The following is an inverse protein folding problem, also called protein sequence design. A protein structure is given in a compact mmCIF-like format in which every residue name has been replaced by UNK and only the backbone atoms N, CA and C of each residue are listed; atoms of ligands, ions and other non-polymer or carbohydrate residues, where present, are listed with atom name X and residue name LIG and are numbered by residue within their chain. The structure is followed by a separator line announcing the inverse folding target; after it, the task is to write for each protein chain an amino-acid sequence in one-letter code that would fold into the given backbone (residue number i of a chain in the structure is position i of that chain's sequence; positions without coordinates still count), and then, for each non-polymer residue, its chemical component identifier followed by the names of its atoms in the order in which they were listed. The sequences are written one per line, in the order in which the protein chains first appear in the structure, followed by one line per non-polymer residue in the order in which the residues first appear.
data_IF_719812460035
#
_entry.id   IF_719812460035
#
_cell.length_a   1.000
_cell.length_b   1.000
_cell.length_c   1.000
_cell.angle_alpha   90.00
_cell.angle_beta   90.00
_cell.angle_gamma   90.00
#
_symmetry.space_group_name_H-M   'P 1'
#
loop_
_entity.id
_entity.type
_entity.pdbx_description
1 polymer ?
#
# COMPACT_ATOMS: atom_id res chain seq x y z
N UNK A 1 -31.70 5.35 -5.83
CA UNK A 1 -31.06 4.80 -7.11
C UNK A 1 -30.03 5.46 -7.56
N UNK A 2 -30.14 6.61 -7.75
CA UNK A 2 -28.88 7.43 -8.26
C UNK A 2 -27.45 7.44 -6.97
N UNK A 3 -27.53 7.40 -5.90
CA UNK A 3 -26.86 7.43 -4.73
C UNK A 3 -25.64 6.24 -4.74
N UNK A 4 -26.55 4.77 -5.39
CA UNK A 4 -25.47 3.66 -5.19
C UNK A 4 -24.51 3.95 -6.81
N UNK A 5 -25.62 4.52 -7.88
CA UNK A 5 -24.35 4.28 -9.21
C UNK A 5 -23.69 5.10 -9.32
N UNK A 6 -23.85 6.23 -7.99
CA UNK A 6 -22.66 7.35 -7.75
C UNK A 6 -21.58 6.72 -7.06
N UNK A 7 -21.94 6.47 -6.08
CA UNK A 7 -20.79 5.07 -5.14
C UNK A 7 -19.98 3.94 -5.68
N UNK A 8 -20.64 3.44 -7.04
CA UNK A 8 -19.83 2.46 -7.71
C UNK A 8 -18.94 3.00 -8.67
N UNK A 9 -19.53 4.34 -9.19
CA UNK A 9 -18.59 5.03 -10.00
C UNK A 9 -17.43 5.24 -9.37
N UNK A 10 -17.24 6.18 -8.26
CA UNK A 10 -16.14 6.26 -7.53
C UNK A 10 -15.16 5.42 -7.37
N UNK A 11 -15.87 4.08 -7.17
CA UNK A 11 -14.78 3.30 -6.26
C UNK A 11 -14.41 2.88 -7.28
N UNK A 12 -14.71 2.49 -8.80
CA UNK A 12 -14.35 2.04 -10.32
C UNK A 12 -12.95 3.36 -10.19
N UNK A 13 -13.33 4.37 -10.06
CA UNK A 13 -12.47 5.65 -10.59
C UNK A 13 -11.01 5.32 -9.62
N UNK A 14 -10.88 5.33 -8.28
CA UNK A 14 -10.39 4.87 -7.55
C UNK A 14 -9.54 3.62 -7.84
N UNK A 15 -10.36 2.39 -8.17
CA UNK A 15 -9.23 0.96 -8.25
C UNK A 15 -8.29 1.54 -9.38
N UNK A 16 -8.97 2.31 -10.64
CA UNK A 16 -8.90 2.53 -11.96
C UNK A 16 -7.23 3.28 -10.91
N UNK A 17 -7.61 4.31 -10.42
CA UNK A 17 -5.81 5.25 -9.99
C UNK A 17 -5.34 4.30 -9.40
N UNK A 18 -5.37 3.58 -8.49
CA UNK A 18 -4.66 2.89 -7.60
C UNK A 18 -4.03 2.04 -8.90
N UNK A 19 -4.48 0.70 -9.57
CA UNK A 19 -3.87 0.99 -10.22
C UNK A 19 -2.93 1.26 -11.36
N UNK A 20 -3.23 2.13 -11.55
CA UNK A 20 -2.00 3.24 -12.51
C UNK A 20 -1.25 3.79 -11.59
N UNK A 21 -1.59 4.26 -10.54
CA UNK A 21 -0.29 4.56 -9.50
C UNK A 21 0.81 3.04 -9.18
N UNK A 22 0.47 2.15 -8.89
CA UNK A 22 0.85 0.57 -8.67
C UNK A 22 1.91 0.34 -9.58
N UNK A 23 1.79 0.63 -10.97
CA UNK A 23 1.88 0.38 -12.40
C UNK A 23 3.20 1.27 -12.64
N UNK A 24 3.02 2.58 -12.10
CA UNK A 24 4.54 3.52 -12.51
C UNK A 24 5.15 3.40 -11.35
N UNK A 25 4.88 3.14 -10.49
CA UNK A 25 5.51 2.29 -8.61
C UNK A 25 6.80 1.19 -9.10
N UNK A 26 5.99 0.42 -9.92
CA UNK A 26 6.53 -0.96 -10.33
C UNK A 26 7.58 -0.68 -11.60
N UNK A 27 7.80 0.31 -12.21
CA UNK A 27 8.94 0.78 -12.98
C UNK A 27 9.46 1.45 -12.22
N UNK A 28 9.84 2.14 -10.80
CA UNK A 28 10.80 2.59 -10.44
C UNK A 28 11.11 1.37 -9.15
N UNK A 29 10.56 -0.02 -8.76
CA UNK A 29 11.02 -0.98 -8.59
C UNK A 29 12.69 -1.79 -8.71
N UNK A 30 13.37 -1.23 -9.80
CA UNK A 30 14.31 -1.49 -10.10
C UNK A 30 14.05 -2.70 -11.29
N UNK A 31 12.94 -3.05 -11.52
CA UNK A 31 12.84 -4.17 -12.27
C UNK A 31 13.08 -3.26 -14.37
N UNK A 32 12.77 -2.39 -14.18
CA UNK A 32 13.31 -2.09 -15.31
C UNK A 32 14.80 -0.87 -15.37
N UNK A 33 14.95 -0.28 -14.52
CA UNK A 33 16.27 0.55 -14.50
C UNK A 33 16.83 0.10 -12.94
N UNK A 34 18.27 -0.03 -13.31
CA UNK A 34 18.78 -0.32 -12.18
C UNK A 34 19.18 0.95 -11.30
N UNK A 35 19.21 0.48 -9.90
CA UNK A 35 19.08 1.13 -8.61
C UNK A 35 20.13 2.36 -8.83
N UNK A 36 21.20 1.46 -9.24
CA UNK A 36 22.33 2.29 -9.56
C UNK A 36 22.86 3.18 -10.86
N UNK A 37 21.68 3.44 -11.75
CA UNK A 37 22.04 4.45 -12.47
C UNK A 37 20.58 4.94 -12.54
N UNK A 38 19.86 5.07 -11.62
CA UNK A 38 18.87 6.62 -10.99
C UNK A 38 19.46 7.22 -10.63
N UNK A 39 19.10 8.46 -11.27
CA UNK A 39 19.11 10.06 -10.58
C UNK A 39 19.12 10.12 -8.72
N UNK A 40 19.83 10.47 -8.22
CA UNK A 40 19.92 10.64 -6.93
C UNK A 40 18.46 11.30 -6.69
N UNK A 41 17.70 12.16 -6.68
CA UNK A 41 16.75 12.76 -6.76
C UNK A 41 15.62 12.23 -6.70
N UNK A 42 15.55 10.69 -7.33
CA UNK A 42 14.88 9.57 -7.44
C UNK A 42 14.65 8.48 -6.70
N UNK A 43 16.16 7.97 -6.24
CA UNK A 43 16.60 6.95 -6.06
C UNK A 43 15.64 6.77 -4.36
N UNK A 44 15.34 7.68 -3.42
CA UNK A 44 15.20 7.83 -2.57
C UNK A 44 14.04 7.17 -2.42
N UNK A 45 12.81 7.43 -3.86
CA UNK A 45 11.61 7.25 -4.02
C UNK A 45 11.20 5.62 -3.62
N UNK A 46 12.24 4.22 -4.44
CA UNK A 46 12.79 3.03 -4.40
C UNK A 46 13.25 2.73 -3.20
N UNK A 47 13.69 3.38 -2.06
CA UNK A 47 13.32 2.65 -0.94
C UNK A 47 12.28 2.71 -0.24
N UNK A 48 11.21 3.48 -0.01
CA UNK A 48 9.73 3.61 -0.13
C UNK A 48 8.86 2.85 -0.40
N UNK A 49 8.81 2.46 -2.04
CA UNK A 49 7.89 1.07 -2.61
C UNK A 49 8.07 -0.12 -1.77
N UNK A 50 7.17 -0.89 -1.43
CA UNK A 50 7.00 -2.34 -0.74
C UNK A 50 7.76 -2.94 -1.92
N UNK A 51 6.90 -2.42 -3.18
CA UNK A 51 7.30 -3.42 -4.43
C UNK A 51 8.99 -3.95 -4.86
N UNK A 52 9.51 -2.86 -4.34
CA UNK A 52 11.02 -2.95 -4.36
C UNK A 52 11.50 -4.43 -3.69
N UNK A 53 11.38 -4.35 -2.72
CA UNK A 53 11.98 -5.42 -1.37
C UNK A 53 10.97 -6.66 -1.71
N UNK A 54 9.76 -6.97 -2.60
CA UNK A 54 9.19 -7.98 -2.26
C UNK A 54 9.91 -8.54 -3.96
N UNK A 55 10.70 -7.71 -5.10
CA UNK A 55 11.24 -8.04 -6.16
C UNK A 55 12.59 -7.84 -5.92
N UNK A 56 13.23 -7.76 -4.95
CA UNK A 56 14.74 -7.80 -4.76
C UNK A 56 14.98 -9.58 -4.09
N UNK A 57 13.62 -9.62 -2.89
CA UNK A 57 13.18 -10.81 -2.46
C UNK A 57 13.40 -12.02 -3.60
N UNK A 58 12.55 -11.93 -4.22
CA UNK A 58 12.46 -12.95 -5.68
C UNK A 58 13.43 -13.31 -6.29
N UNK A 59 14.16 -12.34 -6.60
CA UNK A 59 15.54 -12.27 -7.95
C UNK A 59 16.29 -12.81 -6.41
N UNK A 60 16.48 -12.83 -5.64
CA UNK A 60 17.19 -13.40 -4.45
C UNK A 60 17.03 -14.64 -4.16
N UNK A 61 15.92 -15.56 -4.34
CA UNK A 61 15.36 -16.91 -4.17
C UNK A 61 15.61 -17.60 -5.93
N UNK A 62 15.35 -16.79 -6.77
CA UNK A 62 16.17 -17.53 -7.83
C UNK A 62 17.42 -17.72 -8.37
N UNK A 63 17.91 -16.60 -7.90
CA UNK A 63 19.93 -16.54 -8.34
C UNK A 63 20.25 -17.07 -7.07
N UNK A 64 20.09 -17.25 -6.00
CA UNK A 64 20.73 -17.44 -4.67
C UNK A 64 21.16 -18.89 -4.78
N UNK A 65 22.73 -19.10 -4.72
CA UNK A 65 22.56 -20.94 -4.86
C UNK A 65 22.55 -21.65 -6.37
N UNK A 66 22.35 -20.95 -7.40
CA UNK A 66 22.28 -21.50 -8.31
C UNK A 66 23.07 -20.79 -9.58
N UNK A 67 23.86 -21.93 -10.63
CA UNK A 67 24.72 -21.93 -11.16
C UNK A 67 24.13 -21.66 -12.53
N UNK A 68 24.32 -20.85 -13.59
CA UNK A 68 23.49 -20.25 -15.24
C UNK A 68 24.70 -20.50 -15.87
N UNK A 69 24.28 -21.51 -17.01
CA UNK A 69 24.86 -21.64 -18.32
C UNK A 69 24.46 -20.59 -18.83
N UNK A 70 25.53 -19.68 -19.38
CA UNK A 70 25.73 -18.44 -20.25
C UNK A 70 25.31 -19.22 -21.87
N UNK A 71 24.55 -18.45 -22.30
CA UNK A 71 24.34 -18.99 -23.85
C UNK A 71 24.80 -18.68 -24.33
N UNK A 72 26.03 -19.82 -25.13
CA UNK A 72 27.24 -19.85 -26.37
C UNK A 72 27.81 -20.31 -26.25
N UNK A 73 28.23 -20.32 -24.70
CA UNK A 73 29.64 -20.80 -23.66
C UNK A 73 29.75 -21.63 -22.87
N UNK A 74 30.19 -22.47 -22.70
CA UNK A 74 30.80 -23.66 -21.56
C UNK A 74 30.55 -22.85 -20.48
N UNK A 75 30.68 -21.63 -19.93
CA UNK A 75 31.01 -20.81 -19.66
C UNK A 75 29.64 -20.89 -17.89
N UNK A 76 30.02 -21.02 -16.31
CA UNK A 76 29.17 -22.34 -16.21
C UNK A 76 29.44 -20.23 -14.76
N UNK A 77 27.91 -19.65 -14.68
CA UNK A 77 28.12 -18.47 -13.99
C UNK A 77 27.47 -18.45 -12.53
N UNK A 78 28.15 -17.97 -11.27
CA UNK A 78 27.13 -18.18 -10.21
C UNK A 78 25.79 -17.60 -10.38
N UNK A 79 24.94 -17.64 -9.82
CA UNK A 79 23.85 -16.83 -9.78
C UNK A 79 24.10 -15.48 -8.80
N UNK A 80 24.29 -15.20 -7.70
CA UNK A 80 25.29 -14.15 -7.18
C UNK A 80 25.76 -13.08 -7.99
N UNK A 81 26.83 -13.35 -8.57
CA UNK A 81 27.70 -12.78 -10.00
C UNK A 81 26.63 -12.33 -10.38
N UNK A 82 25.75 -12.54 -11.35
CA UNK A 82 24.23 -12.14 -12.06
C UNK A 82 23.60 -11.32 -11.23
N UNK A 83 23.21 -11.30 -10.29
CA UNK A 83 22.39 -10.12 -8.96
C UNK A 83 23.46 -8.89 -8.85
N UNK A 84 24.86 -9.02 -8.35
CA UNK A 84 25.34 -8.16 -8.20
C UNK A 84 25.78 -7.34 -9.60
N UNK A 85 25.78 -7.84 -10.86
CA UNK A 85 26.46 -7.18 -11.87
C UNK A 85 24.67 -6.27 -12.68
N UNK A 86 24.05 -7.13 -12.66
CA UNK A 86 22.81 -6.77 -13.20
C UNK A 86 22.31 -5.77 -12.08
N UNK A 87 21.84 -6.41 -11.55
CA UNK A 87 21.10 -5.22 -10.13
C UNK A 87 21.49 -5.07 -9.06
N UNK A 88 22.44 -4.91 -8.95
CA UNK A 88 23.78 -4.35 -7.86
C UNK A 88 23.07 -4.23 -6.42
N UNK A 89 22.65 -5.40 -6.44
CA UNK A 89 22.85 -6.18 -4.81
C UNK A 89 23.62 -6.79 -4.54
N UNK A 90 24.61 -6.52 -3.64
CA UNK A 90 25.87 -7.06 -2.63
C UNK A 90 25.39 -8.00 -1.72
N UNK A 91 24.36 -7.49 -0.85
CA UNK A 91 24.09 -7.82 0.22
C UNK A 91 22.56 -7.73 0.91
N UNK A 92 22.19 -8.63 0.42
CA UNK A 92 20.07 -9.09 0.03
C UNK A 92 20.01 -10.26 1.41
N UNK A 93 19.70 -9.61 2.54
CA UNK A 93 19.36 -10.37 3.87
C UNK A 93 17.84 -10.66 3.58
N UNK A 94 17.40 -12.00 2.85
CA UNK A 94 16.24 -12.33 2.85
C UNK A 94 15.07 -11.61 4.18
N UNK A 95 15.83 -12.40 5.16
CA UNK A 95 14.98 -11.85 6.82
C UNK A 95 14.30 -10.55 6.49
N UNK A 96 15.05 -9.67 6.27
CA UNK A 96 15.25 -8.11 6.51
C UNK A 96 14.39 -7.82 5.41
N UNK A 97 13.92 -7.85 4.26
CA UNK A 97 13.04 -7.85 3.25
C UNK A 97 11.38 -8.45 3.64
N UNK A 98 11.67 -9.97 4.50
CA UNK A 98 10.37 -10.10 4.60
C UNK A 98 9.67 -9.55 5.79
N UNK A 99 10.91 -9.12 7.18
CA UNK A 99 10.53 -8.11 8.05
C UNK A 99 9.69 -6.62 7.40
N UNK A 100 10.58 -5.78 6.58
CA UNK A 100 9.95 -4.90 5.61
C UNK A 100 8.72 -4.87 4.90
N UNK A 101 8.75 -5.38 4.58
CA UNK A 101 6.84 -6.39 3.81
C UNK A 101 6.37 -6.45 4.96
N UNK A 102 6.38 -6.87 5.89
CA UNK A 102 5.78 -7.21 6.96
C UNK A 102 5.35 -5.62 8.00
N UNK A 103 6.07 -5.02 8.15
CA UNK A 103 5.99 -3.50 8.89
C UNK A 103 5.05 -2.54 7.87
N UNK A 104 5.63 -2.60 6.19
CA UNK A 104 4.86 -2.21 5.83
C UNK A 104 2.85 -2.60 5.42
N UNK A 105 2.75 -3.77 5.67
CA UNK A 105 1.55 -4.28 5.78
C UNK A 105 0.74 -3.43 7.38
N UNK A 106 1.58 -3.81 8.20
CA UNK A 106 0.83 -3.21 9.35
C UNK A 106 1.19 -1.62 9.31
N UNK A 107 2.02 -0.88 8.79
CA UNK A 107 1.40 0.28 8.68
C UNK A 107 0.72 0.91 8.20
N UNK A 108 0.46 0.01 6.87
CA UNK A 108 -0.82 0.39 5.40
C UNK A 108 -1.94 0.51 6.43
N UNK A 109 -2.44 -1.06 7.29
CA UNK A 109 -3.38 -0.88 8.46
C UNK A 109 -3.20 -0.41 9.46
N UNK A 110 -2.77 0.30 9.55
CA UNK A 110 -2.95 1.46 10.74
C UNK A 110 -3.14 2.76 9.99
N UNK A 111 -2.75 3.43 9.06
CA UNK A 111 -3.48 4.26 8.02
C UNK A 111 -4.77 3.49 7.64
N UNK A 112 -5.08 3.09 7.27
CA UNK A 112 -6.69 2.51 6.84
C UNK A 112 -7.74 2.66 8.44
N UNK A 113 -7.30 1.92 9.47
CA UNK A 113 -7.98 2.51 10.58
C UNK A 113 -7.79 3.28 11.15
N UNK A 114 -7.14 4.79 11.04
CA UNK A 114 -6.86 5.53 10.95
C UNK A 114 -7.99 6.90 10.93
N UNK A 115 -8.19 6.18 8.85
CA UNK A 115 -8.85 7.17 8.15
C UNK A 115 -10.64 6.30 8.36
N UNK A 116 -10.92 5.18 8.74
CA UNK A 116 -11.74 4.48 9.29
C UNK A 116 -12.48 5.36 10.07
N UNK A 117 -11.63 5.70 11.22
CA UNK A 117 -11.58 6.11 12.56
C UNK A 117 -12.16 7.33 12.48
N UNK A 118 -11.45 8.48 11.17
CA UNK A 118 -11.67 9.43 11.16
C UNK A 118 -13.69 10.35 10.70
N UNK A 119 -13.72 8.77 9.53
CA UNK A 119 -14.68 9.03 8.97
C UNK A 119 -16.10 8.30 9.88
N UNK A 120 -15.96 7.87 11.03
CA UNK A 120 -16.89 7.24 11.79
C UNK A 120 -17.15 8.65 12.74
N UNK A 121 -16.10 9.25 13.30
CA UNK A 121 -16.22 10.61 14.32
C UNK A 121 -17.69 11.49 13.67
N UNK A 122 -17.43 12.15 12.53
CA UNK A 122 -19.07 12.71 12.44
C UNK A 122 -20.22 12.19 12.28
N UNK A 123 -20.20 10.55 11.81
CA UNK A 123 -21.53 10.28 11.55
C UNK A 123 -22.13 9.97 13.35
N UNK A 124 -21.16 9.40 14.15
CA UNK A 124 -21.53 9.29 15.81
C UNK A 124 -21.80 10.80 16.01
N UNK A 125 -21.01 11.63 16.25
CA UNK A 125 -21.33 13.07 16.58
C UNK A 125 -22.52 13.40 16.28
N UNK A 126 -22.80 12.82 14.88
CA UNK A 126 -24.51 13.36 14.39
C UNK A 126 -25.53 12.73 14.76
N UNK A 127 -25.39 11.47 15.00
CA UNK A 127 -26.30 10.52 16.29
C UNK A 127 -26.80 11.17 17.42
N UNK A 128 -25.40 11.33 18.11
CA UNK A 128 -25.70 11.74 19.64
C UNK A 128 -26.46 13.39 19.13
N UNK A 129 -26.39 14.25 18.12
CA UNK A 129 -27.30 15.22 17.92
C UNK A 129 -29.00 15.21 17.89
N UNK A 130 -28.73 14.28 17.02
CA UNK A 130 -30.19 13.71 16.65
C UNK A 130 -31.04 13.04 17.82
N UNK A 131 -30.27 12.25 19.07
CA UNK A 131 -30.97 11.53 19.99
C UNK A 131 -31.21 12.50 21.06
N UNK A 132 -30.28 13.89 21.18
CA UNK A 132 -30.06 14.63 22.24
C UNK A 132 -31.61 15.79 21.73
N UNK A 133 -31.39 16.18 20.39
CA UNK A 133 -33.13 16.50 19.96
C UNK A 133 -34.49 15.62 20.39
N UNK A 134 -34.10 14.00 19.98
CA UNK A 134 -35.28 13.63 20.33
C UNK A 134 -36.04 13.66 21.51
N UNK A 135 -34.90 13.67 22.54
CA UNK A 135 -35.53 14.06 24.19
C UNK A 135 -36.08 14.98 24.47
N UNK A 136 -35.33 16.02 23.85
CA UNK A 136 -35.68 17.56 23.82
C UNK A 136 -37.47 17.70 23.96
N UNK A 137 -37.48 16.87 22.38
CA UNK A 137 -38.82 17.28 22.01
C UNK A 137 -40.05 16.42 22.88
N UNK A 138 -39.54 15.26 23.08
CA UNK A 138 -40.76 14.62 23.97
C UNK A 138 -40.70 14.95 25.55
N UNK A 139 -39.89 15.58 26.20
CA UNK A 139 -39.95 16.33 27.11
C UNK A 139 -40.90 17.98 27.25
N UNK A 140 -40.46 18.60 25.74
CA UNK A 140 -41.43 20.01 25.56
C UNK A 140 -43.50 19.15 25.30
N UNK A 141 -43.18 17.73 24.51
CA UNK A 141 -44.70 17.57 24.53
C UNK A 141 -45.00 16.96 25.89
N UNK A 142 -44.49 16.34 26.72
CA UNK A 142 -44.37 15.90 27.68
C UNK A 142 -44.76 16.90 28.93
N UNK A 143 -44.67 18.31 28.79
CA UNK A 143 -44.97 19.40 29.60
C UNK A 143 -46.05 20.26 29.33
N UNK A 144 -46.57 20.07 27.62
CA UNK A 144 -47.58 20.69 27.16
C UNK A 144 -48.80 20.30 27.68
N UNK A 145 -48.73 19.01 27.70
CA UNK A 145 -49.80 17.98 28.02
C UNK A 145 -49.82 18.06 29.70
N UNK A 146 -49.06 18.43 30.08
CA UNK A 146 -49.36 18.29 31.96
C UNK A 146 -50.33 20.04 32.14
N UNK A 147 -50.00 21.09 31.32
CA UNK A 147 -50.95 21.96 31.30
C UNK A 147 -52.16 22.33 30.64
N UNK A 148 -52.53 21.30 29.90
CA UNK A 148 -53.44 21.42 29.67
C UNK A 148 -54.67 20.41 30.30
#
# INVERSE_FOLDING_TARGET
MNTVVQGLGNAMLCVTFAMLVEGALFLFAGFFIKIGDMPAWIRWITYIIPTKYSFDGYLYMIFHGQTFRLSGTEMMVPGDTILNRLYGQTDVKPWAMFGTLLAWIVLIRFCHYGVFLFQLMPFLSSRKRGAIAADRNLEIVGKEKIHA
#
